data_IF_220218587880
#
_entry.id   IF_220218587880
#
_cell.length_a   1.000
_cell.length_b   1.000
_cell.length_c   1.000
_cell.angle_alpha   90.00
_cell.angle_beta   90.00
_cell.angle_gamma   90.00
#
_symmetry.space_group_name_H-M   'P 1'
#
loop_
_entity.id
_entity.type
_entity.pdbx_description
1 polymer ?
#
# COMPACT_ATOMS: atom_id res chain seq x y z
N UNK A 1 10.40 -65.50 -79.62
CA UNK A 1 9.84 -64.72 -78.34
C UNK A 1 11.57 -64.14 -78.50
N UNK A 2 11.56 -62.70 -79.08
CA UNK A 2 13.05 -61.96 -79.01
C UNK A 2 13.12 -60.17 -78.70
N UNK A 3 12.00 -60.23 -77.92
CA UNK A 3 12.09 -58.86 -77.87
C UNK A 3 10.67 -58.63 -76.59
N UNK A 4 10.77 -58.98 -75.44
CA UNK A 4 10.13 -58.89 -74.31
C UNK A 4 10.16 -57.41 -73.97
N UNK A 5 11.40 -56.76 -74.13
CA UNK A 5 11.64 -55.47 -73.30
C UNK A 5 10.81 -54.28 -74.61
N UNK A 6 10.68 -54.50 -76.13
CA UNK A 6 10.07 -54.06 -76.77
C UNK A 6 8.40 -54.09 -76.52
N UNK A 7 7.73 -55.00 -75.83
CA UNK A 7 6.73 -54.89 -75.26
C UNK A 7 6.30 -54.72 -74.30
N UNK A 8 6.92 -55.08 -73.28
CA UNK A 8 6.71 -54.26 -71.87
C UNK A 8 7.18 -52.54 -72.48
N UNK A 9 7.44 -51.92 -73.40
CA UNK A 9 7.62 -50.43 -73.54
C UNK A 9 6.27 -50.31 -74.25
N UNK A 10 6.11 -50.91 -75.61
CA UNK A 10 4.73 -50.40 -76.17
C UNK A 10 3.68 -50.36 -75.19
N UNK A 11 3.64 -51.21 -74.17
CA UNK A 11 2.05 -51.09 -73.58
C UNK A 11 2.36 -50.11 -72.19
N UNK A 12 3.62 -49.92 -71.74
CA UNK A 12 4.44 -48.60 -70.82
C UNK A 12 3.56 -47.25 -71.23
N UNK A 13 4.09 -47.14 -72.79
CA UNK A 13 3.51 -45.93 -73.32
C UNK A 13 2.06 -45.51 -73.68
N UNK A 14 1.58 -46.88 -73.72
CA UNK A 14 -0.06 -46.92 -73.60
C UNK A 14 -0.69 -46.72 -72.71
N UNK A 15 -0.48 -46.77 -71.09
CA UNK A 15 -1.10 -46.14 -70.18
C UNK A 15 -1.15 -44.92 -69.92
N UNK A 16 -2.27 -44.52 -69.66
CA UNK A 16 -1.94 -43.08 -69.36
C UNK A 16 -3.22 -43.13 -67.84
N UNK A 17 -2.71 -42.13 -66.82
CA UNK A 17 -3.73 -41.53 -65.60
C UNK A 17 -4.63 -41.14 -65.54
N UNK A 18 -5.80 -41.32 -64.95
CA UNK A 18 -6.69 -40.36 -64.95
C UNK A 18 -7.11 -40.85 -63.25
N UNK A 19 -7.80 -40.26 -62.58
CA UNK A 19 -8.68 -39.56 -61.64
C UNK A 19 -7.71 -39.26 -60.62
N UNK A 20 -6.88 -37.53 -60.64
CA UNK A 20 -5.80 -37.52 -60.12
C UNK A 20 -6.05 -37.82 -58.69
N UNK A 21 -7.26 -37.12 -58.13
CA UNK A 21 -7.82 -37.20 -57.05
C UNK A 21 -7.80 -38.31 -56.05
N UNK A 22 -8.45 -39.17 -56.40
CA UNK A 22 -8.11 -40.53 -55.65
C UNK A 22 -6.38 -41.25 -55.78
N UNK A 23 -5.85 -40.28 -57.05
CA UNK A 23 -4.21 -40.72 -56.53
C UNK A 23 -3.42 -40.47 -55.97
N UNK A 24 -3.57 -39.04 -55.66
CA UNK A 24 -3.69 -37.83 -54.23
C UNK A 24 -4.16 -38.35 -52.82
N UNK A 25 -5.22 -39.02 -52.46
CA UNK A 25 -5.96 -39.59 -52.01
C UNK A 25 -4.68 -40.00 -50.84
N UNK A 26 -4.76 -39.35 -49.18
CA UNK A 26 -3.74 -39.84 -48.25
C UNK A 26 -4.41 -41.45 -47.92
N UNK A 27 -5.82 -41.40 -47.69
CA UNK A 27 -6.02 -43.21 -47.51
C UNK A 27 -6.06 -44.13 -47.64
N UNK A 28 -6.10 -45.41 -47.24
CA UNK A 28 -5.70 -46.39 -48.14
C UNK A 28 -6.81 -46.83 -48.89
N UNK A 29 -6.27 -46.80 -50.54
CA UNK A 29 -7.11 -47.00 -51.22
C UNK A 29 -6.38 -48.21 -52.05
N UNK A 30 -6.95 -49.51 -52.37
CA UNK A 30 -7.06 -50.94 -52.46
C UNK A 30 -6.42 -50.93 -53.93
N UNK A 31 -5.39 -51.33 -54.26
CA UNK A 31 -4.32 -51.62 -55.90
C UNK A 31 -5.07 -51.58 -57.18
N UNK A 32 -6.56 -52.36 -56.52
CA UNK A 32 -7.55 -53.19 -57.86
C UNK A 32 -8.11 -51.65 -58.27
N UNK A 33 -8.61 -50.48 -57.21
CA UNK A 33 -9.31 -50.01 -57.96
C UNK A 33 -9.14 -48.83 -57.93
N UNK A 34 -7.24 -48.29 -57.91
CA UNK A 34 -6.22 -47.40 -58.33
C UNK A 34 -6.00 -47.89 -59.64
N UNK A 35 -5.97 -49.43 -60.09
CA UNK A 35 -5.64 -49.92 -61.47
C UNK A 35 -6.79 -49.54 -62.48
N UNK A 36 -7.57 -49.80 -62.18
CA UNK A 36 -9.30 -49.77 -62.33
C UNK A 36 -9.80 -48.13 -63.29
N UNK A 37 -9.70 -47.37 -61.48
CA UNK A 37 -10.56 -46.23 -61.45
C UNK A 37 -9.37 -45.37 -62.06
N UNK A 38 -7.84 -45.72 -61.87
CA UNK A 38 -7.23 -44.25 -62.05
C UNK A 38 -6.11 -44.55 -63.65
N UNK A 39 -6.20 -45.84 -64.24
CA UNK A 39 -5.45 -45.92 -65.65
C UNK A 39 -6.69 -46.20 -66.36
N UNK A 40 -6.18 -46.29 -67.36
CA UNK A 40 -7.13 -47.42 -69.11
C UNK A 40 -7.04 -48.70 -68.73
N UNK A 41 -6.73 -49.36 -67.64
CA UNK A 41 -6.73 -50.71 -67.86
C UNK A 41 -7.65 -51.45 -68.24
N UNK A 42 -8.93 -51.03 -68.23
CA UNK A 42 -10.06 -51.91 -68.74
C UNK A 42 -10.50 -51.57 -70.09
N UNK A 43 -9.92 -50.49 -71.00
CA UNK A 43 -10.00 -50.14 -72.06
C UNK A 43 -8.39 -51.13 -73.04
N UNK A 44 -7.08 -51.10 -72.03
CA UNK A 44 -6.06 -51.60 -72.88
C UNK A 44 -6.92 -53.06 -72.99
N UNK A 45 -7.34 -54.01 -72.09
CA UNK A 45 -7.27 -55.51 -72.22
C UNK A 45 -8.06 -55.91 -73.06
N UNK A 46 -9.27 -55.01 -73.15
CA UNK A 46 -10.48 -55.13 -74.10
C UNK A 46 -10.11 -54.65 -75.58
N UNK A 47 -8.99 -54.20 -76.02
CA UNK A 47 -8.52 -53.67 -77.06
C UNK A 47 -8.49 -54.79 -77.71
N UNK A 48 -9.12 -54.07 -79.61
CA UNK A 48 -9.05 -55.38 -80.43
C UNK A 48 -7.57 -56.14 -80.57
N UNK A 49 -6.54 -55.34 -80.11
CA UNK A 49 -5.11 -55.65 -80.57
C UNK A 49 -4.66 -56.97 -79.47
N UNK A 50 -5.49 -56.60 -78.46
CA UNK A 50 -4.78 -57.87 -77.55
C UNK A 50 -5.64 -59.40 -77.81
N UNK A 51 -7.22 -58.79 -78.15
CA UNK A 51 -8.92 -59.77 -78.30
C UNK A 51 -8.04 -60.55 -79.30
N UNK A 52 -7.85 -60.18 -80.50
CA UNK A 52 -7.16 -61.01 -81.43
C UNK A 52 -6.16 -61.96 -81.67
N UNK A 53 -5.36 -61.72 -80.42
CA UNK A 53 -4.43 -62.88 -79.88
C UNK A 53 -4.54 -64.07 -79.70
N UNK A 54 -3.80 -65.34 -79.40
CA UNK A 54 -3.66 -66.35 -79.39
C UNK A 54 -4.10 -66.50 -77.67
N UNK A 55 -4.47 -67.62 -76.99
CA UNK A 55 -4.86 -67.58 -75.18
C UNK A 55 -3.87 -67.09 -74.67
N UNK A 56 -2.36 -67.85 -75.24
CA UNK A 56 -1.57 -68.00 -74.67
C UNK A 56 -0.80 -66.69 -74.51
N UNK A 57 -0.68 -65.55 -75.70
CA UNK A 57 -0.15 -64.67 -76.02
C UNK A 57 -0.97 -63.22 -75.40
N UNK A 58 -2.53 -63.76 -75.16
CA UNK A 58 -3.13 -62.51 -74.93
C UNK A 58 -3.47 -62.68 -73.20
N UNK A 59 -3.12 -64.25 -72.91
CA UNK A 59 -2.52 -63.91 -71.31
C UNK A 59 -1.37 -63.31 -70.91
N UNK A 60 0.00 -63.76 -71.29
CA UNK A 60 0.98 -62.32 -71.12
C UNK A 60 0.79 -61.50 -71.34
N UNK A 61 0.10 -60.44 -72.53
CA UNK A 61 0.06 -59.22 -72.76
C UNK A 61 -0.75 -58.80 -71.65
N UNK A 62 -1.97 -59.47 -70.96
CA UNK A 62 -3.10 -58.71 -70.18
C UNK A 62 -2.34 -58.81 -68.68
N UNK A 63 -1.21 -59.74 -68.71
CA UNK A 63 -0.37 -59.51 -67.66
C UNK A 63 0.85 -58.96 -67.37
N UNK A 64 1.10 -58.33 -68.29
CA UNK A 64 2.14 -56.78 -68.95
C UNK A 64 1.30 -55.63 -68.15
N UNK A 65 -0.33 -55.32 -69.45
CA UNK A 65 -0.64 -54.37 -69.38
C UNK A 65 -1.16 -54.15 -67.32
N UNK A 66 -1.29 -55.57 -67.20
CA UNK A 66 -1.85 -54.76 -65.54
C UNK A 66 -1.04 -54.73 -64.48
N UNK A 67 0.49 -55.21 -64.64
CA UNK A 67 1.57 -54.56 -64.43
C UNK A 67 1.94 -53.60 -64.72
N UNK A 68 1.86 -53.27 -65.58
CA UNK A 68 2.16 -51.50 -66.33
C UNK A 68 1.41 -50.56 -65.62
N UNK A 69 -0.12 -50.77 -65.34
CA UNK A 69 -1.48 -49.72 -65.05
C UNK A 69 -0.52 -49.62 -63.51
N UNK A 70 -0.85 -51.43 -62.52
CA UNK A 70 -1.01 -51.24 -61.45
C UNK A 70 0.62 -50.21 -61.28
N UNK A 71 1.62 -50.28 -61.48
CA UNK A 71 3.00 -50.12 -61.23
C UNK A 71 3.18 -48.05 -61.94
N UNK A 72 2.51 -47.81 -62.62
CA UNK A 72 2.48 -46.43 -63.17
C UNK A 72 1.43 -45.69 -62.13
N UNK A 73 0.08 -46.21 -61.50
CA UNK A 73 -0.51 -45.59 -60.66
C UNK A 73 0.51 -45.36 -59.14
N UNK A 74 0.97 -46.59 -59.06
CA UNK A 74 1.81 -46.75 -57.59
C UNK A 74 2.79 -45.68 -57.40
N UNK A 75 3.39 -45.57 -58.65
CA UNK A 75 5.00 -44.74 -58.29
C UNK A 75 4.24 -43.14 -58.52
N UNK A 76 3.33 -43.05 -59.04
CA UNK A 76 2.64 -41.65 -59.10
C UNK A 76 1.77 -41.20 -57.68
N UNK A 77 0.92 -42.16 -57.21
CA UNK A 77 0.61 -42.60 -55.99
C UNK A 77 1.94 -41.79 -54.84
N UNK A 78 2.58 -42.72 -54.36
CA UNK A 78 3.78 -42.55 -53.96
C UNK A 78 4.49 -41.58 -53.91
N UNK A 79 4.71 -41.44 -54.98
CA UNK A 79 5.65 -39.83 -55.12
C UNK A 79 4.47 -38.42 -54.65
N UNK A 80 3.23 -38.51 -54.98
CA UNK A 80 2.74 -37.50 -54.39
C UNK A 80 2.55 -37.74 -52.65
N UNK A 81 2.84 -38.60 -52.17
CA UNK A 81 2.54 -39.12 -50.57
C UNK A 81 3.55 -38.72 -50.04
N UNK A 82 4.73 -38.67 -51.21
CA UNK A 82 5.91 -38.50 -50.06
C UNK A 82 6.33 -36.90 -50.53
N UNK A 83 5.78 -35.92 -51.51
CA UNK A 83 5.69 -34.68 -51.18
C UNK A 83 4.96 -34.45 -50.28
N UNK A 84 3.57 -34.51 -50.10
CA UNK A 84 2.64 -34.22 -49.29
C UNK A 84 3.26 -34.32 -47.91
N UNK A 85 4.28 -36.02 -47.50
CA UNK A 85 4.97 -35.97 -46.27
C UNK A 85 5.74 -34.65 -45.62
N UNK A 86 6.74 -34.34 -46.62
CA UNK A 86 7.93 -33.61 -47.07
C UNK A 86 7.23 -31.96 -46.65
N UNK A 87 6.14 -31.48 -47.16
CA UNK A 87 5.59 -30.47 -46.76
C UNK A 87 5.25 -30.16 -45.39
N UNK A 88 4.47 -31.10 -44.94
CA UNK A 88 3.67 -31.30 -43.51
C UNK A 88 4.72 -31.27 -42.34
N UNK A 89 6.27 -31.88 -43.17
CA UNK A 89 7.30 -31.93 -42.24
C UNK A 89 7.81 -30.58 -42.27
N UNK A 90 8.04 -29.88 -43.10
CA UNK A 90 8.52 -28.82 -43.11
C UNK A 90 7.65 -27.58 -42.48
N UNK A 91 6.27 -28.19 -42.39
CA UNK A 91 5.35 -26.92 -41.92
C UNK A 91 5.09 -27.33 -40.30
N UNK A 92 5.62 -28.58 -39.76
CA UNK A 92 6.26 -28.64 -38.28
C UNK A 92 7.21 -27.91 -37.60
N UNK A 93 8.22 -28.41 -38.44
CA UNK A 93 9.00 -27.63 -38.08
C UNK A 93 9.35 -26.40 -37.92
N UNK A 94 8.19 -25.80 -39.01
CA UNK A 94 8.35 -24.00 -38.81
C UNK A 94 7.32 -24.01 -37.24
N UNK A 95 6.29 -24.72 -37.27
CA UNK A 95 5.64 -24.43 -36.83
C UNK A 95 6.25 -24.66 -34.90
N UNK A 96 7.23 -25.68 -34.83
CA UNK A 96 8.11 -25.97 -33.88
C UNK A 96 9.25 -24.64 -33.79
N UNK A 97 9.67 -23.89 -34.35
CA UNK A 97 10.28 -22.77 -34.94
C UNK A 97 9.80 -21.71 -33.84
N UNK A 98 8.44 -21.45 -34.18
CA UNK A 98 7.52 -20.40 -33.50
C UNK A 98 7.59 -20.35 -32.21
N UNK A 99 6.80 -21.87 -31.66
CA UNK A 99 6.61 -22.38 -30.33
C UNK A 99 7.77 -21.91 -29.76
N UNK A 100 9.16 -21.94 -30.29
CA UNK A 100 9.88 -21.92 -29.68
C UNK A 100 10.40 -20.33 -29.68
N UNK A 101 10.15 -19.45 -30.23
CA UNK A 101 10.62 -17.91 -30.44
C UNK A 101 9.24 -17.56 -29.47
N UNK A 102 7.93 -18.24 -28.98
CA UNK A 102 7.17 -17.51 -28.34
C UNK A 102 7.34 -18.04 -26.72
N UNK A 103 7.98 -19.31 -26.43
CA UNK A 103 8.12 -19.84 -25.10
C UNK A 103 9.39 -18.90 -25.34
N UNK A 104 10.10 -18.06 -25.64
CA UNK A 104 11.39 -17.68 -25.26
C UNK A 104 10.47 -16.10 -24.70
N UNK A 105 9.77 -15.71 -25.62
CA UNK A 105 9.16 -14.36 -25.41
C UNK A 105 8.21 -14.59 -24.02
N UNK A 106 7.54 -15.52 -23.47
CA UNK A 106 6.91 -15.60 -22.95
C UNK A 106 8.01 -15.93 -21.44
N UNK A 107 8.86 -16.40 -21.31
CA UNK A 107 10.23 -16.36 -20.10
C UNK A 107 10.54 -15.15 -20.12
N UNK A 108 10.92 -13.83 -21.35
CA UNK A 108 11.22 -12.40 -21.24
C UNK A 108 10.46 -11.58 -20.15
N UNK A 109 8.78 -12.09 -20.78
CA UNK A 109 7.83 -11.51 -20.25
C UNK A 109 7.66 -11.73 -18.62
N UNK A 110 8.12 -12.93 -18.14
CA UNK A 110 7.74 -13.69 -16.73
C UNK A 110 8.90 -12.53 -16.16
N UNK A 111 10.50 -12.73 -16.38
CA UNK A 111 11.59 -12.18 -16.02
C UNK A 111 11.26 -10.50 -15.46
N UNK A 112 10.63 -9.96 -16.86
CA UNK A 112 10.69 -8.53 -16.06
C UNK A 112 9.38 -8.33 -15.22
N UNK A 113 7.98 -9.15 -15.06
CA UNK A 113 7.30 -9.08 -14.18
C UNK A 113 7.85 -9.25 -12.97
N UNK A 114 8.45 -10.32 -12.76
CA UNK A 114 8.90 -10.70 -11.54
C UNK A 114 9.68 -9.74 -11.36
N UNK A 115 10.23 -8.91 -11.93
CA UNK A 115 11.22 -7.96 -11.75
C UNK A 115 10.31 -6.89 -10.67
N UNK A 116 9.73 -6.14 -11.76
CA UNK A 116 8.40 -5.52 -11.48
C UNK A 116 7.94 -5.72 -9.86
N UNK A 117 7.32 -7.40 -9.80
CA UNK A 117 7.01 -6.98 -8.48
C UNK A 117 7.73 -7.02 -7.31
N UNK A 118 9.19 -7.51 -7.52
CA UNK A 118 9.99 -7.03 -6.65
C UNK A 118 10.15 -5.36 -6.21
N UNK A 119 10.54 -4.94 -7.17
CA UNK A 119 10.45 -3.35 -6.92
C UNK A 119 9.60 -2.47 -6.44
N UNK A 120 8.14 -3.04 -6.77
CA UNK A 120 6.93 -2.86 -6.15
C UNK A 120 7.01 -2.78 -4.76
N UNK A 121 7.48 -4.34 -3.94
CA UNK A 121 7.15 -4.62 -2.65
C UNK A 121 8.53 -3.95 -2.50
N UNK A 122 9.30 -3.26 -2.66
CA UNK A 122 10.55 -2.47 -2.02
C UNK A 122 9.64 -1.08 -1.98
N UNK A 123 9.30 -0.87 -3.01
CA UNK A 123 8.91 0.73 -2.94
C UNK A 123 7.40 0.83 -1.29
N UNK A 124 6.70 -0.14 -1.51
CA UNK A 124 5.67 -0.39 -0.48
C UNK A 124 6.36 -0.64 0.67
N UNK A 125 7.20 -1.38 0.86
CA UNK A 125 7.93 -1.08 2.21
C UNK A 125 8.45 0.39 2.13
N UNK A 126 9.15 0.61 1.60
CA UNK A 126 9.60 2.61 1.87
C UNK A 126 8.49 3.40 1.77
N UNK A 127 7.04 2.96 1.77
CA UNK A 127 5.58 4.12 2.03
C UNK A 127 5.52 3.85 3.38
N UNK A 128 5.60 2.67 3.83
CA UNK A 128 5.24 2.11 5.04
C UNK A 128 6.12 3.26 6.31
N UNK A 129 7.30 3.19 5.76
CA UNK A 129 8.25 3.15 6.46
C UNK A 129 8.67 4.82 6.35
N UNK A 130 8.01 5.90 5.46
CA UNK A 130 7.91 6.65 5.69
C UNK A 130 6.61 7.66 6.00
N UNK A 131 5.51 6.71 6.49
CA UNK A 131 4.10 6.86 6.79
C UNK A 131 4.54 6.98 8.19
N UNK A 132 5.49 5.75 8.74
CA UNK A 132 6.00 6.05 10.09
C UNK A 132 6.21 7.33 10.38
N UNK A 133 7.62 7.39 9.52
CA UNK A 133 8.14 8.53 9.97
C UNK A 133 7.75 9.80 10.47
N UNK A 134 6.90 10.53 9.45
CA UNK A 134 5.84 11.01 8.89
C UNK A 134 4.64 11.37 10.55
N UNK A 135 3.92 10.18 10.76
CA UNK A 135 3.16 10.22 12.06
C UNK A 135 4.12 10.40 12.97
N UNK A 136 5.09 9.63 13.10
CA UNK A 136 6.29 10.28 14.51
C UNK A 136 6.65 11.96 14.97
N UNK A 137 7.18 12.36 13.41
CA UNK A 137 7.46 13.67 13.60
C UNK A 137 5.88 15.03 13.77
N UNK A 138 5.04 14.36 13.29
CA UNK A 138 3.45 15.24 13.61
C UNK A 138 3.51 15.09 15.07
N UNK A 139 3.43 13.60 15.58
CA UNK A 139 3.69 13.48 16.93
C UNK A 139 4.54 14.04 18.28
N UNK A 140 5.47 14.18 17.33
CA UNK A 140 6.82 15.37 18.20
C UNK A 140 6.47 16.50 17.93
N UNK A 141 6.19 17.37 16.84
CA UNK A 141 5.53 18.66 16.57
C UNK A 141 4.07 19.24 17.68
N UNK A 142 2.94 18.35 17.61
CA UNK A 142 2.17 18.34 18.40
C UNK A 142 2.78 18.74 19.90
N UNK A 143 3.54 17.48 20.78
CA UNK A 143 4.33 17.75 21.69
C UNK A 143 4.96 19.04 22.32
N UNK A 144 5.65 19.22 20.97
CA UNK A 144 6.66 21.02 21.38
C UNK A 144 5.72 22.06 21.33
N UNK A 145 4.60 21.55 20.38
CA UNK A 145 3.30 22.80 20.54
C UNK A 145 2.86 22.78 22.19
N UNK A 146 2.63 21.35 22.54
CA UNK A 146 1.81 21.59 23.69
C UNK A 146 3.13 21.78 25.04
N UNK A 147 4.24 21.57 24.74
CA UNK A 147 5.51 22.03 25.69
C UNK A 147 5.67 23.96 25.64
N UNK A 148 5.46 24.11 24.35
CA UNK A 148 5.66 26.05 24.40
C UNK A 148 4.23 26.17 25.04
N UNK A 149 3.28 25.90 25.51
CA UNK A 149 1.56 26.23 25.57
C UNK A 149 2.44 26.40 27.46
N UNK A 150 3.10 25.16 27.62
CA UNK A 150 2.74 24.53 28.92
C UNK A 150 3.98 25.79 29.94
N UNK A 151 5.07 26.26 29.38
CA UNK A 151 6.14 27.42 29.54
C UNK A 151 5.26 28.47 29.43
N UNK A 152 4.60 28.99 28.24
CA UNK A 152 3.87 29.95 28.73
C UNK A 152 2.90 30.35 29.78
N UNK A 153 2.03 29.17 29.95
CA UNK A 153 1.44 29.32 30.87
C UNK A 153 2.11 29.04 32.54
N UNK A 154 3.38 28.56 32.73
CA UNK A 154 3.60 28.45 33.64
C UNK A 154 4.53 29.91 33.93
N UNK A 155 4.84 30.74 32.89
CA UNK A 155 5.62 32.24 33.18
C UNK A 155 4.41 33.28 33.33
N UNK A 156 2.91 32.81 33.09
CA UNK A 156 1.41 33.67 33.43
C UNK A 156 1.55 33.22 34.82
N UNK A 157 1.74 32.12 35.46
CA UNK A 157 1.71 31.44 36.36
C UNK A 157 2.49 32.26 37.79
N UNK A 158 3.05 31.96 36.80
CA UNK A 158 4.80 32.80 38.03
C UNK A 158 4.34 34.53 38.38
N UNK A 159 4.76 34.79 37.46
CA UNK A 159 3.58 36.00 37.33
C UNK A 159 2.76 36.74 38.21
N UNK A 160 1.68 35.80 38.27
CA UNK A 160 0.17 35.91 39.39
C UNK A 160 1.23 35.18 40.83
N UNK A 161 1.72 34.56 40.79
CA UNK A 161 2.50 33.94 42.15
C UNK A 161 3.61 35.48 42.93
N UNK A 162 4.18 35.87 41.94
CA UNK A 162 4.94 37.18 42.18
C UNK A 162 4.44 38.19 43.09
N UNK A 163 2.72 38.60 42.00
CA UNK A 163 1.57 39.62 42.61
C UNK A 163 1.36 39.59 43.61
N UNK A 164 0.91 38.45 43.89
CA UNK A 164 -0.03 37.41 45.42
C UNK A 164 1.40 37.74 46.21
N UNK A 165 2.05 37.31 46.35
CA UNK A 165 3.57 37.78 46.91
C UNK A 165 3.85 38.58 47.88
N UNK A 166 4.02 40.08 46.79
CA UNK A 166 3.97 41.20 47.10
C UNK A 166 2.94 41.70 48.16
N UNK A 167 1.90 41.91 47.24
CA UNK A 167 0.34 41.72 47.74
C UNK A 167 0.52 41.15 49.81
N UNK A 168 0.95 39.89 49.94
CA UNK A 168 0.80 39.27 50.98
C UNK A 168 2.30 40.35 52.02
N UNK A 169 3.48 40.93 51.51
CA UNK A 169 4.35 41.42 52.04
C UNK A 169 3.35 43.11 52.37
N UNK A 170 3.12 43.41 51.61
CA UNK A 170 2.12 45.01 52.07
C UNK A 170 1.29 44.43 52.87
N UNK A 171 0.34 43.39 53.00
CA UNK A 171 -0.42 43.49 53.54
C UNK A 171 -0.32 43.02 55.17
N UNK A 172 1.25 42.36 55.33
CA UNK A 172 2.19 42.16 56.91
C UNK A 172 2.74 43.42 57.36
N UNK A 173 3.15 44.54 56.48
CA UNK A 173 3.61 45.84 56.71
C UNK A 173 2.10 46.83 57.35
N UNK A 174 0.88 46.63 56.51
CA UNK A 174 0.00 47.51 57.01
C UNK A 174 -0.60 46.76 58.83
N UNK A 175 -0.10 45.52 58.24
CA UNK A 175 -1.31 44.68 59.75
C UNK A 175 -0.01 45.44 60.70
N UNK A 176 0.79 45.35 60.40
CA UNK A 176 2.19 45.73 61.84
C UNK A 176 1.75 47.33 62.15
N UNK A 177 1.60 47.31 61.02
CA UNK A 177 1.75 49.26 61.32
C UNK A 177 -0.37 49.46 62.20
N UNK A 178 -1.01 48.93 61.97
CA UNK A 178 -2.25 48.63 62.04
C UNK A 178 -2.30 48.43 63.56
N UNK A 179 -1.15 47.36 64.38
CA UNK A 179 -0.73 46.83 65.68
C UNK A 179 -0.09 47.89 66.09
N UNK A 180 0.76 48.48 65.39
CA UNK A 180 1.49 49.44 66.34
C UNK A 180 0.44 50.99 66.79
N UNK A 181 -0.75 51.03 65.85
CA UNK A 181 -1.65 52.54 66.02
C UNK A 181 -2.62 51.85 67.27
N UNK A 182 -2.88 50.20 66.89
CA UNK A 182 -3.47 49.63 68.00
C UNK A 182 -3.29 50.13 69.56
N UNK A 183 -1.73 49.69 69.30
CA UNK A 183 -0.84 49.75 70.73
C UNK A 183 -0.90 50.75 71.45
N UNK A 184 -0.65 51.65 70.64
CA UNK A 184 -0.40 53.47 70.83
C UNK A 184 -1.96 53.91 71.61
N UNK A 185 -2.85 53.85 70.80
CA UNK A 185 -4.54 53.84 71.07
C UNK A 185 -4.81 53.07 72.35
N UNK A 186 -4.32 51.92 72.96
CA UNK A 186 -4.16 51.73 74.37
C UNK A 186 -3.52 52.19 75.22
N UNK A 187 -2.36 52.48 75.09
CA UNK A 187 -1.85 53.64 75.91
C UNK A 187 -1.64 54.64 76.06
N UNK A 188 -2.26 55.10 75.16
CA UNK A 188 -3.30 56.35 75.52
C UNK A 188 -4.23 56.66 76.38
N UNK A 189 -5.34 55.42 75.96
CA UNK A 189 -6.44 55.12 76.43
C UNK A 189 -5.78 54.98 78.31
N UNK A 190 -5.13 54.39 78.52
CA UNK A 190 -4.14 54.00 79.95
C UNK A 190 -4.03 55.20 80.44
N UNK A 191 -3.38 55.56 79.62
CA UNK A 191 -2.77 57.34 80.14
C UNK A 191 -3.60 58.40 80.49
N UNK A 192 -4.76 58.41 79.63
CA UNK A 192 -6.28 58.70 79.76
C UNK A 192 -6.91 58.10 80.74
N UNK A 193 -7.07 57.24 81.53
CA UNK A 193 -7.44 56.78 82.73
C UNK A 193 -7.37 57.02 84.16
N UNK A 194 -5.53 56.69 83.66
CA UNK A 194 -4.83 57.29 85.19
C UNK A 194 -5.09 58.69 85.42
N UNK A 195 -5.18 59.94 84.20
CA UNK A 195 -5.15 61.17 84.66
C UNK A 195 -6.49 61.51 85.34
N UNK A 196 -7.49 60.84 84.62
CA UNK A 196 -9.38 60.88 85.74
C UNK A 196 -8.76 60.58 86.85
N UNK A 197 -8.24 59.34 87.09
CA UNK A 197 -8.35 58.91 88.41
C UNK A 197 -7.00 59.90 89.26
N UNK A 198 -6.60 60.76 88.53
CA UNK A 198 -5.26 61.39 88.98
C UNK A 198 -5.98 62.92 89.68
N UNK A 199 -6.86 63.60 88.62
CA UNK A 199 -8.28 64.51 88.59
C UNK A 199 -8.95 64.03 89.79
N UNK A 200 -9.19 63.23 89.96
CA UNK A 200 -10.64 62.95 90.88
C UNK A 200 -9.63 63.07 92.33
N UNK A 201 -8.98 62.82 92.25
CA UNK A 201 -7.61 62.54 93.58
C UNK A 201 -7.55 63.87 93.98
N UNK A 202 -6.94 64.89 92.92
CA UNK A 202 -6.93 66.57 93.49
C UNK A 202 -7.97 66.96 93.17
N UNK A 203 -9.37 66.73 93.00
CA UNK A 203 -10.48 67.36 93.34
C UNK A 203 -11.23 67.25 95.08
N UNK A 204 -10.88 66.08 95.04
CA UNK A 204 -10.98 65.31 96.66
C UNK A 204 -9.60 65.83 97.41
N UNK A 205 -8.65 66.02 97.16
CA UNK A 205 -7.44 66.81 97.95
C UNK A 205 -7.74 68.30 98.21
N UNK A 206 -8.30 69.01 96.92
CA UNK A 206 -9.06 70.73 97.04
C UNK A 206 -10.04 70.71 97.36
N UNK A 207 -11.13 69.58 97.99
CA UNK A 207 -12.16 69.63 98.56
C UNK A 207 -12.09 69.57 100.38
N UNK A 208 -11.00 69.06 100.42
CA UNK A 208 -10.52 68.66 101.75
C UNK A 208 -9.53 70.19 102.44
N UNK A 209 -8.96 70.91 101.70
CA UNK A 209 -8.18 72.17 101.71
C UNK A 209 -8.76 72.50 101.72
N UNK A 210 -10.06 73.15 101.03
CA UNK A 210 -11.55 74.33 100.98
C UNK A 210 -11.90 73.85 102.66
N UNK A 211 -12.42 72.97 102.94
CA UNK A 211 -13.11 72.88 104.18
C UNK A 211 -11.99 73.43 105.15
N UNK A 212 -10.56 72.69 105.13
CA UNK A 212 -9.40 73.06 106.09
C UNK A 212 -9.57 74.61 105.95
N UNK A 213 -9.61 75.09 104.77
CA UNK A 213 -9.43 76.60 105.16
C UNK A 213 -10.74 77.45 105.23
N UNK A 214 -11.86 76.56 105.58
CA UNK A 214 -12.73 77.26 105.99
C UNK A 214 -12.92 77.26 107.27
N UNK A 215 -12.48 75.94 107.81
CA UNK A 215 -11.95 75.80 109.41
C UNK A 215 -11.01 77.05 110.02
N UNK A 216 -10.53 77.10 109.32
CA UNK A 216 -8.91 78.22 109.93
C UNK A 216 -9.13 79.33 109.95
N UNK A 217 -10.59 79.92 108.92
CA UNK A 217 -11.17 80.91 108.83
C UNK A 217 -11.97 81.37 110.58
N UNK A 218 -12.68 80.24 110.03
CA UNK A 218 -14.10 79.85 111.49
C UNK A 218 -12.95 80.32 112.94
N UNK A 219 -11.89 79.52 113.16
CA UNK A 219 -10.73 79.40 114.12
C UNK A 219 -10.07 81.14 113.83
N UNK A 220 -9.78 81.50 112.98
CA UNK A 220 -9.43 82.93 112.99
C UNK A 220 -10.43 83.98 113.60
N UNK A 221 -11.58 83.72 113.20
CA UNK A 221 -12.60 84.57 113.79
C UNK A 221 -13.25 84.66 114.71
N UNK A 222 -13.19 82.94 115.53
CA UNK A 222 -13.21 82.68 116.92
C UNK A 222 -11.61 83.44 117.77
N UNK A 223 -10.94 83.48 117.26
CA UNK A 223 -9.86 84.12 117.90
C UNK A 223 -9.55 85.59 117.80
N UNK A 224 -9.83 86.21 116.89
CA UNK A 224 -10.05 87.40 116.61
C UNK A 224 -11.30 88.26 118.00
N UNK A 225 -12.29 87.24 118.08
CA UNK A 225 -13.81 87.62 118.86
C UNK A 225 -12.76 87.60 120.48
N UNK A 226 -11.64 86.64 120.64
CA UNK A 226 -11.29 86.26 122.04
C UNK A 226 -10.13 87.62 121.94
N UNK A 227 -9.59 88.05 121.17
CA UNK A 227 -8.69 89.35 121.38
C UNK A 227 -9.27 90.30 121.40
N UNK A 228 -10.24 90.30 121.41
CA UNK A 228 -10.96 91.96 121.46
C UNK A 228 -12.08 91.58 123.05
N UNK A 229 -12.10 91.42 123.62
CA UNK A 229 -12.55 91.04 125.17
C UNK A 229 -11.57 91.17 125.50
#
# INVERSE_FOLDING_TARGET
MDNSKALFDYWHDRVWLKNSELIADPGHVKTQDLRHDCTNYDDLWRSPEVQQLDEADRNWVIAIIKYECTAKVLQNRAGRLRDRASELEAASHEQDQQNSKLLGLLKALQEKLFGKDKEIKRLEARVSSLEAENEALQSEAENNKAKTELVTELEQLKKKYNAVEKRRQELAKNNQSLGGKVAHTKRYKQQRDEAIVLVEQQKQQIATLVQESQRLREENERLYQKLNK
#
